data_IF_994600406508
#
_entry.id   IF_994600406508
#
_cell.length_a   1.000
_cell.length_b   1.000
_cell.length_c   1.000
_cell.angle_alpha   90.00
_cell.angle_beta   90.00
_cell.angle_gamma   90.00
#
_symmetry.space_group_name_H-M   'P 1'
#
loop_
_entity.id
_entity.type
_entity.pdbx_description
1 polymer ?
#
# COMPACT_ATOMS: atom_id res chain seq x y z
N UNK A 1 -8.63 8.89 -7.80
CA UNK A 1 -7.28 9.21 -6.68
C UNK A 1 -6.77 8.13 -5.82
N UNK A 2 -5.44 7.98 -6.31
CA UNK A 2 -4.54 6.42 -5.18
C UNK A 2 -4.86 6.85 -4.19
N UNK A 3 -5.18 6.36 -2.70
CA UNK A 3 -4.86 6.39 -1.08
C UNK A 3 -4.62 4.91 -0.96
N UNK A 4 -3.59 5.14 0.40
CA UNK A 4 -2.94 3.60 0.98
C UNK A 4 -4.29 3.44 1.35
N UNK A 5 -4.27 1.74 1.09
CA UNK A 5 -5.14 1.05 1.39
C UNK A 5 -4.79 0.59 3.04
N UNK A 6 -4.01 0.92 4.45
CA UNK A 6 -3.60 0.37 5.44
C UNK A 6 -4.56 1.56 6.23
N UNK A 7 -5.39 0.80 7.02
CA UNK A 7 -6.28 1.74 7.90
C UNK A 7 -5.38 2.22 8.65
N UNK A 8 -6.08 3.89 9.05
CA UNK A 8 -5.45 4.72 9.78
C UNK A 8 -4.30 5.88 8.97
N UNK A 9 -3.81 4.74 7.73
CA UNK A 9 -2.66 5.63 7.18
C UNK A 9 -2.76 7.08 7.09
N UNK A 10 -4.39 7.51 6.21
CA UNK A 10 -4.73 8.67 5.75
C UNK A 10 -4.21 9.38 4.32
N UNK A 11 -2.67 8.51 3.84
CA UNK A 11 -2.25 9.47 2.76
C UNK A 11 -2.61 8.97 1.72
N UNK A 12 -2.66 10.02 0.73
CA UNK A 12 -2.90 9.77 -0.69
C UNK A 12 -1.72 10.62 -1.30
N UNK A 13 -1.78 9.94 -2.88
CA UNK A 13 -0.74 10.81 -3.97
C UNK A 13 -0.77 12.49 -4.09
N UNK A 14 -1.57 12.91 -3.15
CA UNK A 14 -2.06 14.40 -3.48
C UNK A 14 -1.73 14.98 -1.71
N UNK A 15 -1.45 14.06 -0.67
CA UNK A 15 -1.46 14.72 0.33
C UNK A 15 0.56 14.01 0.69
N UNK A 16 1.11 13.52 0.07
CA UNK A 16 2.54 12.70 0.41
C UNK A 16 2.92 12.28 -0.83
N UNK A 17 3.74 12.27 -1.02
CA UNK A 17 4.76 11.74 -2.31
C UNK A 17 6.37 12.16 -2.15
N UNK A 18 7.47 11.26 -2.46
CA UNK A 18 8.62 10.75 -1.80
C UNK A 18 9.08 12.26 -1.93
N UNK A 19 9.14 13.42 -2.19
CA UNK A 19 9.74 14.79 -2.39
C UNK A 19 9.35 15.49 -1.13
N UNK A 20 8.11 14.61 -0.44
CA UNK A 20 7.37 15.67 0.48
C UNK A 20 8.00 14.62 2.23
N UNK A 21 7.58 13.36 2.08
CA UNK A 21 7.25 12.60 3.17
C UNK A 21 8.70 11.41 2.79
N UNK A 22 9.16 11.23 1.82
CA UNK A 22 10.27 10.36 1.46
C UNK A 22 9.19 8.97 1.01
N UNK A 23 7.69 9.14 1.34
CA UNK A 23 7.21 8.08 0.23
C UNK A 23 6.79 7.65 -0.79
N UNK A 24 6.91 6.64 -1.54
CA UNK A 24 6.03 6.11 -2.50
C UNK A 24 5.08 5.11 -2.66
N UNK A 25 4.15 5.47 -3.41
CA UNK A 25 3.17 4.54 -3.73
C UNK A 25 3.46 2.65 -4.74
N UNK A 26 3.32 1.83 -3.74
CA UNK A 26 3.35 0.65 -4.39
C UNK A 26 1.91 0.31 -4.94
N UNK A 27 1.54 -0.17 -6.19
CA UNK A 27 0.32 -1.08 -6.39
C UNK A 27 0.31 -2.53 -5.98
N UNK A 28 -1.11 -3.07 -5.60
CA UNK A 28 -0.59 -4.17 -5.55
C UNK A 28 -0.35 -5.13 -6.00
N UNK A 29 0.39 -5.92 -6.14
CA UNK A 29 1.15 -7.59 -6.78
C UNK A 29 -0.11 -8.29 -7.67
N UNK A 30 0.17 -8.39 -9.25
CA UNK A 30 -0.43 -9.30 -9.42
C UNK A 30 -0.95 -10.53 -8.70
N UNK A 31 0.24 -11.43 -8.16
CA UNK A 31 0.15 -12.58 -7.92
C UNK A 31 -0.48 -12.72 -6.64
N UNK A 32 -1.76 -13.61 -6.52
CA UNK A 32 -2.85 -13.47 -5.67
C UNK A 32 -2.57 -13.72 -4.30
N UNK A 33 -1.08 -14.48 -3.98
CA UNK A 33 -0.68 -14.94 -2.73
C UNK A 33 -0.27 -13.57 -2.45
N UNK A 34 0.35 -13.14 -2.62
CA UNK A 34 1.30 -11.46 -2.26
C UNK A 34 0.30 -10.46 -2.11
N UNK A 35 -0.72 -10.53 -3.34
CA UNK A 35 -1.85 -9.92 -3.29
C UNK A 35 -3.12 -10.09 -1.88
N UNK A 36 -3.24 -11.07 -1.77
CA UNK A 36 -3.91 -11.70 -0.09
C UNK A 36 -3.05 -11.00 1.17
N UNK A 37 -1.61 -11.17 1.04
CA UNK A 37 -0.68 -11.31 2.12
C UNK A 37 -1.05 -9.38 2.30
N UNK A 38 -0.78 -8.73 1.40
CA UNK A 38 -0.92 -7.44 1.53
C UNK A 38 -2.38 -6.81 1.93
N UNK A 39 -3.35 -7.59 1.47
CA UNK A 39 -4.79 -7.55 1.92
C UNK A 39 -4.86 -7.54 3.30
N UNK A 40 -4.53 -8.76 4.23
CA UNK A 40 -4.23 -8.91 4.76
C UNK A 40 -3.59 -8.12 6.14
N UNK A 41 -2.20 -7.71 5.76
CA UNK A 41 -1.48 -6.52 6.13
C UNK A 41 -1.80 -5.11 5.92
N UNK A 42 -3.08 -4.89 5.15
CA UNK A 42 -3.62 -3.52 5.28
C UNK A 42 -4.69 -3.82 6.71
N UNK A 43 -4.85 -4.46 7.45
CA UNK A 43 -5.83 -4.68 8.65
C UNK A 43 -6.68 -4.03 8.12
N UNK A 44 -7.43 -3.86 7.33
CA UNK A 44 -9.32 -3.75 6.60
C UNK A 44 -9.43 -5.18 7.54
N UNK A 45 -9.81 -5.46 8.60
CA UNK A 45 -10.66 -6.77 9.35
C UNK A 45 -12.36 -6.88 8.35
N UNK A 46 -12.52 -5.83 7.87
CA UNK A 46 -13.55 -6.04 6.56
C UNK A 46 -13.17 -7.05 5.42
N UNK A 47 -13.72 -8.41 5.76
CA UNK A 47 -13.60 -9.37 4.51
C UNK A 47 -14.22 -9.11 3.46
N UNK A 48 -15.12 -7.64 3.50
CA UNK A 48 -15.57 -7.20 2.04
C UNK A 48 -14.58 -6.57 1.28
N UNK A 49 -13.93 -6.05 1.95
CA UNK A 49 -12.84 -4.99 1.26
C UNK A 49 -11.72 -5.76 0.04
N UNK A 50 -12.15 -5.21 -0.95
CA UNK A 50 -10.87 -5.49 -1.80
C UNK A 50 -10.32 -4.72 -2.34
N UNK A 51 -9.08 -4.34 -2.52
CA UNK A 51 -8.45 -3.59 -3.49
C UNK A 51 -8.76 -3.48 -5.00
N UNK A 52 -8.99 -2.19 -5.25
CA UNK A 52 -9.10 -1.66 -7.04
C UNK A 52 -8.08 -1.38 -7.42
N UNK A 53 -7.60 -1.10 -8.62
CA UNK A 53 -6.88 -0.23 -9.77
C UNK A 53 -6.36 0.44 -9.00
N UNK A 54 -7.06 1.56 -8.20
CA UNK A 54 -6.19 3.08 -7.65
C UNK A 54 -5.90 2.73 -6.54
N UNK A 55 -6.63 0.92 -5.72
CA UNK A 55 -5.44 1.13 -4.57
C UNK A 55 -4.28 1.13 -4.62
N UNK A 56 -3.44 1.87 -3.11
CA UNK A 56 -2.20 1.22 -3.29
C UNK A 56 -1.77 1.29 -1.93
N UNK A 57 -0.58 0.65 -1.39
CA UNK A 57 -0.34 0.62 -0.24
C UNK A 57 1.22 1.92 -0.53
N UNK A 58 1.65 2.59 0.77
CA UNK A 58 2.69 3.77 0.90
C UNK A 58 3.96 3.01 1.63
N UNK A 59 5.14 3.16 0.46
CA UNK A 59 6.56 2.63 1.52
C UNK A 59 6.80 2.61 2.88
N UNK A 60 6.05 3.96 3.53
CA UNK A 60 6.08 3.15 5.25
C UNK A 60 5.58 2.22 5.94
N UNK A 61 4.78 1.84 4.85
CA UNK A 61 4.49 -0.02 5.40
C UNK A 61 4.70 -1.26 4.87
N UNK A 62 6.11 -0.80 4.06
CA UNK A 62 7.09 -1.47 3.76
C UNK A 62 8.59 -1.89 4.56
N UNK A 63 8.93 -2.15 5.25
CA UNK A 63 10.14 -2.70 5.77
C UNK A 63 11.33 -2.14 4.64
N UNK A 64 12.76 -1.64 4.78
CA UNK A 64 13.33 -1.77 3.48
C UNK A 64 13.65 -2.91 3.50
N UNK A 65 13.56 -4.00 4.11
CA UNK A 65 14.14 -5.24 3.24
C UNK A 65 13.13 -6.45 2.42
N UNK A 66 12.03 -5.47 2.78
CA UNK A 66 10.98 -6.05 1.53
C UNK A 66 10.73 -5.11 -0.13
N UNK A 67 12.34 -4.13 -0.28
CA UNK A 67 12.92 -4.08 -1.13
C UNK A 67 13.69 -4.66 -1.76
N UNK A 68 14.40 -5.77 -2.69
CA UNK A 68 15.13 -6.39 -3.25
C UNK A 68 16.55 -5.38 -3.27
N UNK A 69 17.34 -6.09 -2.91
CA UNK A 69 18.66 -4.68 -3.18
C UNK A 69 18.69 -4.63 -4.81
N UNK A 70 19.76 -4.28 -5.02
CA UNK A 70 19.92 -3.98 -6.21
C UNK A 70 21.47 -4.79 -6.82
#
# INVERSE_FOLDING_TARGET
MPFCGVKWCGKSSKTSNFQKDGITFHRFPQCPERKSKWIDAAHRGDLWWFPSKFSVICSKHFSEDNFYPL
#
